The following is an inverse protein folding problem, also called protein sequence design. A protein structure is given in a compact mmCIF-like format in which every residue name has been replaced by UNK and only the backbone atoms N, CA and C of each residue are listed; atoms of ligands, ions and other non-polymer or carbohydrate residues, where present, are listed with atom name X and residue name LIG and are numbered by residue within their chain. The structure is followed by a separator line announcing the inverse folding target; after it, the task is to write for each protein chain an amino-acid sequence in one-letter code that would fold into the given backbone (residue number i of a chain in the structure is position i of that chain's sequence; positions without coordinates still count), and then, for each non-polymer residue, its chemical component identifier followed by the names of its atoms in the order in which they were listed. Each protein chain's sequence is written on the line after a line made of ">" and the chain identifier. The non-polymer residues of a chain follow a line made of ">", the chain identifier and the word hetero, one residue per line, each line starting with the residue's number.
data_IF_778441672709
#
_entry.id   IF_778441672709
#
_cell.length_a   1.000
_cell.length_b   1.000
_cell.length_c   1.000
_cell.angle_alpha   90.00
_cell.angle_beta   90.00
_cell.angle_gamma   90.00
#
_symmetry.space_group_name_H-M   'P 1'
#
loop_
_entity.id
_entity.type
_entity.pdbx_description
1 polymer ?
#
# COMPACT_ATOMS: atom_id res chain seq x y z
N UNK A 1 5.04 10.05 8.31
CA UNK A 1 4.87 9.75 7.02
C UNK A 1 4.71 8.22 6.88
N UNK A 2 4.15 7.68 6.04
CA UNK A 2 4.14 6.24 5.97
C UNK A 2 4.83 5.92 5.14
N UNK A 3 5.80 4.76 5.23
CA UNK A 3 6.02 3.60 3.86
C UNK A 3 5.59 2.30 3.85
N UNK A 4 4.98 2.51 2.63
CA UNK A 4 3.97 0.70 2.37
C UNK A 4 4.72 0.02 1.36
N UNK A 5 4.91 -1.31 1.76
CA UNK A 5 5.72 -2.36 1.01
C UNK A 5 4.84 -3.15 0.44
N UNK A 6 4.67 -3.22 -0.32
CA UNK A 6 3.56 -4.50 -0.89
C UNK A 6 4.51 -5.68 -1.87
N UNK A 7 3.45 -6.05 -1.94
CA UNK A 7 4.12 -7.87 -2.79
C UNK A 7 4.15 -7.04 -4.43
N UNK A 8 4.96 -7.61 -5.25
CA UNK A 8 5.37 -7.09 -6.45
C UNK A 8 4.14 -7.06 -7.14
N UNK A 9 3.12 -8.38 -7.45
CA UNK A 9 2.32 -7.84 -8.00
C UNK A 9 0.99 -7.51 -8.01
N UNK A 10 0.93 -6.35 -6.68
CA UNK A 10 0.23 -5.65 -6.11
C UNK A 10 0.58 -4.06 -7.37
N UNK A 11 1.49 -4.22 -7.84
CA UNK A 11 1.91 -3.41 -9.29
C UNK A 11 0.80 -3.45 -10.17
N UNK A 12 0.17 -4.25 -10.57
CA UNK A 12 -0.82 -4.64 -11.33
C UNK A 12 -2.23 -4.71 -11.43
N UNK A 13 -3.07 -5.27 -9.66
CA UNK A 13 -3.71 -5.67 -9.58
C UNK A 13 -4.84 -4.15 -8.48
N UNK A 14 -3.76 -3.18 -7.92
CA UNK A 14 -3.95 -2.62 -7.03
C UNK A 14 -4.90 -0.86 -7.65
N UNK A 15 -5.04 -0.25 -7.00
CA UNK A 15 -5.55 1.28 -7.71
C UNK A 15 -5.12 2.12 -6.72
N UNK A 16 -4.08 2.42 -7.41
CA UNK A 16 -3.21 3.93 -7.30
C UNK A 16 -4.28 5.65 -6.95
N UNK A 17 -5.33 5.91 -7.41
CA UNK A 17 -5.69 6.62 -7.66
C UNK A 17 -6.25 8.12 -6.64
N UNK A 18 -5.86 7.62 -5.44
CA UNK A 18 -5.59 8.10 -4.14
C UNK A 18 -4.22 9.04 -3.66
N UNK A 19 -3.11 8.11 -4.52
CA UNK A 19 -2.34 8.44 -4.20
C UNK A 19 -1.61 9.64 -5.47
N UNK A 20 -0.88 10.87 -5.21
CA UNK A 20 -0.32 11.64 -5.42
C UNK A 20 0.77 10.92 -6.50
N UNK A 21 0.90 11.09 -7.98
CA UNK A 21 1.36 10.46 -9.26
C UNK A 21 1.55 8.86 -9.02
N UNK A 22 0.30 8.48 -8.72
CA UNK A 22 -0.38 7.24 -8.83
C UNK A 22 0.66 6.35 -8.73
N UNK A 23 0.37 4.94 -9.39
CA UNK A 23 1.40 3.96 -9.28
C UNK A 23 2.71 4.51 -9.26
N UNK A 24 3.67 5.55 -10.37
CA UNK A 24 4.78 5.93 -10.58
C UNK A 24 5.60 6.32 -8.96
N UNK A 25 4.48 6.42 -7.96
CA UNK A 25 5.08 7.05 -7.05
C UNK A 25 5.60 5.82 -6.27
N UNK A 26 5.88 5.04 -6.76
CA UNK A 26 6.08 3.36 -6.36
C UNK A 26 7.30 2.91 -6.85
N UNK A 27 8.35 2.11 -6.06
CA UNK A 27 9.75 1.57 -7.02
C UNK A 27 9.44 0.18 -6.78
N UNK A 28 9.77 -0.71 -7.67
CA UNK A 28 10.48 -2.24 -7.25
C UNK A 28 11.72 -2.12 -6.80
N UNK A 29 11.69 -2.54 -5.59
CA UNK A 29 13.42 -2.66 -5.03
C UNK A 29 12.90 -4.14 -4.40
N UNK A 30 13.86 -4.90 -4.08
CA UNK A 30 14.20 -6.66 -3.84
C UNK A 30 13.21 -7.42 -3.32
N UNK A 31 11.98 -7.41 -4.34
CA UNK A 31 10.62 -8.14 -4.46
C UNK A 31 9.75 -7.60 -3.55
N UNK A 32 9.78 -6.13 -3.33
CA UNK A 32 8.87 -5.37 -3.35
C UNK A 32 8.44 -4.07 -3.80
N UNK A 33 7.48 -3.68 -3.54
CA UNK A 33 6.71 -2.30 -4.60
C UNK A 33 6.83 -1.47 -3.05
N UNK A 34 7.66 -0.59 -2.98
CA UNK A 34 7.84 0.62 -2.28
C UNK A 34 7.40 2.03 -2.50
N UNK A 35 6.48 2.29 -1.66
CA UNK A 35 5.94 3.89 -1.81
C UNK A 35 6.03 4.58 0.00
N UNK A 36 5.69 5.82 -0.30
CA UNK A 36 5.52 7.00 0.72
C UNK A 36 4.03 7.33 0.41
N UNK A 37 3.13 7.30 1.36
CA UNK A 37 1.86 8.04 1.48
C UNK A 37 2.18 9.05 2.67
N UNK A 38 1.38 10.07 2.55
CA UNK A 38 1.17 10.78 3.69
C UNK A 38 0.08 9.99 4.37
N UNK A 39 -0.87 10.26 5.84
CA UNK A 39 -1.56 9.78 6.24
C UNK A 39 -3.09 9.69 5.74
N UNK A 40 -3.37 11.22 5.08
CA UNK A 40 -4.87 11.19 3.93
C UNK A 40 -4.46 10.38 2.89
N UNK A 41 -3.06 10.42 2.08
CA UNK A 41 -3.15 9.12 1.29
C UNK A 41 -3.28 7.74 0.91
N UNK A 42 -2.42 6.93 2.37
CA UNK A 42 -2.35 5.90 3.03
C UNK A 42 -3.92 5.86 3.13
N UNK A 43 -5.04 6.20 4.16
CA UNK A 43 -6.44 6.20 4.57
C UNK A 43 -7.27 5.69 3.22
N UNK A 44 -7.17 6.71 2.40
CA UNK A 44 -7.59 7.04 0.82
C UNK A 44 -7.12 5.65 0.51
N UNK A 45 -5.89 5.15 0.02
CA UNK A 45 -5.23 3.92 -0.65
C UNK A 45 -6.04 2.87 0.15
N UNK A 46 -5.73 2.69 1.13
CA UNK A 46 -6.98 1.27 1.44
C UNK A 46 -8.31 1.16 1.22
N UNK A 47 -8.98 2.04 1.37
CA UNK A 47 -9.96 2.30 0.95
C UNK A 47 -10.42 1.17 -0.61
N UNK A 48 -9.81 2.43 -1.21
CA UNK A 48 -9.85 1.81 -2.69
C UNK A 48 -9.64 0.46 -3.49
N UNK A 49 -8.87 -0.08 -2.18
CA UNK A 49 -7.90 -0.81 -2.50
C UNK A 49 -8.85 -2.52 -1.76
N UNK A 50 -9.74 -2.04 -1.02
CA UNK A 50 -10.19 -2.88 0.12
C UNK A 50 -10.00 -3.65 1.11
N UNK A 51 -8.59 -2.60 1.58
CA UNK A 51 -7.68 -3.30 2.95
C UNK A 51 -7.90 -2.94 3.95
N UNK A 52 -7.34 -3.65 4.97
CA UNK A 52 -7.44 -3.28 6.46
C UNK A 52 -6.08 -3.64 6.94
N UNK A 53 -5.51 -2.60 7.93
CA UNK A 53 -4.89 -2.66 8.60
C UNK A 53 -4.80 -3.72 9.39
N UNK A 54 -3.62 -4.67 10.27
CA UNK A 54 -3.72 -5.44 10.97
C UNK A 54 -2.21 -5.95 12.01
N UNK A 55 -2.06 -4.87 12.69
CA UNK A 55 -0.70 -4.69 13.28
C UNK A 55 0.00 -3.79 12.59
N UNK A 56 1.05 -4.20 11.67
CA UNK A 56 1.79 -3.52 10.76
C UNK A 56 2.05 -3.89 9.68
N UNK A 57 0.57 -4.90 9.38
CA UNK A 57 -0.05 -5.35 7.57
C UNK A 57 -1.09 -4.99 7.52
N UNK A 58 -1.04 -4.82 5.80
CA UNK A 58 -1.81 -4.41 4.85
C UNK A 58 -2.42 -6.11 4.68
N UNK A 59 -3.86 -6.33 4.80
CA UNK A 59 -4.92 -7.90 4.78
C UNK A 59 -5.64 -7.01 3.65
N UNK A 60 -5.89 -7.94 2.79
CA UNK A 60 -7.34 -7.66 1.94
C UNK A 60 -8.44 -8.00 2.83
N UNK A 61 -9.99 -7.50 2.65
CA UNK A 61 -10.79 -7.68 3.77
C UNK A 61 -11.80 -8.82 3.14
N UNK A 62 -11.25 -9.04 1.81
CA UNK A 62 -11.96 -9.91 1.27
C UNK A 62 -11.71 -11.32 1.33
N UNK A 63 -10.28 -11.41 0.87
CA UNK A 63 -9.93 -12.67 0.81
C UNK A 63 -9.34 -13.12 2.09
N UNK A 64 -8.67 -11.61 3.10
CA UNK A 64 -8.05 -11.92 4.36
C UNK A 64 -6.56 -12.51 3.88
N UNK A 65 -5.69 -11.94 3.20
CA UNK A 65 -4.45 -11.96 2.10
C UNK A 65 -3.81 -11.20 2.66
N UNK A 66 -2.87 -11.32 3.27
CA UNK A 66 -2.01 -10.01 3.09
C UNK A 66 -0.78 -9.95 2.12
N UNK A 67 -0.98 -8.16 1.74
CA UNK A 67 -0.63 -8.31 0.88
C UNK A 67 0.98 -7.29 0.56
N UNK A 68 1.04 -6.67 2.21
CA UNK A 68 2.34 -6.10 2.38
C UNK A 68 1.93 -5.27 4.17
N UNK A 69 3.21 -4.93 3.94
CA UNK A 69 3.16 -4.03 5.52
C UNK A 69 3.31 -2.86 5.62
N UNK A 70 3.29 -1.93 6.70
CA UNK A 70 3.35 -0.39 6.30
C UNK A 70 4.30 -0.11 7.57
N UNK A 71 4.81 1.21 7.30
CA UNK A 71 5.35 1.84 8.80
C UNK A 71 5.12 3.34 8.67
N UNK A 72 5.11 3.96 9.97
CA UNK A 72 5.07 5.38 10.27
C UNK A 72 6.43 6.00 10.32
N UNK A 73 6.66 6.47 9.76
CA UNK A 73 8.19 6.79 9.54
C UNK A 73 7.84 8.38 10.68
N UNK A 74 8.62 8.80 11.92
CA UNK A 74 8.92 9.62 12.34
C UNK A 74 9.16 10.54 12.13
#
# INVERSE_FOLDING_TARGET
>A
MIEVKLQPACSHIMYFGAVKGGRFSFSLQDDALIGRLSSSEFAAFLKDNNLVTYHDALKSYESGEIVGRFETLT
#
